data_IF_173345600944
#
_entry.id   IF_173345600944
#
_cell.length_a   1.000
_cell.length_b   1.000
_cell.length_c   1.000
_cell.angle_alpha   90.00
_cell.angle_beta   90.00
_cell.angle_gamma   90.00
#
_symmetry.space_group_name_H-M   'P 1'
#
loop_
_entity.id
_entity.type
_entity.pdbx_description
1 polymer ?
#
# COMPACT_ATOMS: atom_id res chain seq x y z
N UNK A 1 14.92 -10.85 0.79
CA UNK A 1 14.23 -11.55 2.18
C UNK A 1 14.33 -10.23 2.97
N UNK A 2 15.41 -9.41 3.38
CA UNK A 2 14.93 -7.81 4.15
C UNK A 2 13.79 -7.22 3.76
N UNK A 3 13.34 -6.78 2.87
CA UNK A 3 12.07 -6.10 2.29
C UNK A 3 10.67 -6.99 3.38
N UNK A 4 10.65 -8.34 2.95
CA UNK A 4 9.63 -9.13 4.27
C UNK A 4 9.75 -8.91 5.28
N UNK A 5 11.06 -8.88 5.89
CA UNK A 5 11.02 -8.46 7.26
C UNK A 5 10.88 -7.10 7.51
N UNK A 6 11.32 -5.95 7.13
CA UNK A 6 10.72 -5.11 7.51
C UNK A 6 9.01 -4.34 7.44
N UNK A 7 8.70 -4.80 6.39
CA UNK A 7 6.82 -5.47 6.04
C UNK A 7 6.47 -5.79 6.89
N UNK A 8 6.88 -6.49 7.91
CA UNK A 8 6.19 -7.39 8.68
C UNK A 8 6.72 -6.61 9.91
N UNK A 9 7.79 -5.87 10.44
CA UNK A 9 8.35 -5.14 11.46
C UNK A 9 6.82 -3.80 11.91
N UNK A 10 6.56 -3.29 10.05
CA UNK A 10 5.75 -2.27 10.53
C UNK A 10 4.54 -3.21 10.12
N UNK A 11 4.36 -4.09 10.25
CA UNK A 11 2.96 -4.76 9.92
C UNK A 11 2.24 -5.10 12.21
N UNK A 12 3.89 -5.67 12.27
CA UNK A 12 3.95 -6.18 14.26
C UNK A 12 2.91 -4.74 14.66
N UNK A 13 3.21 -3.68 14.69
CA UNK A 13 3.09 -2.05 15.15
C UNK A 13 1.41 -2.37 14.81
N UNK A 14 0.58 -2.92 14.45
CA UNK A 14 -0.59 -3.49 14.00
C UNK A 14 -1.39 -4.39 14.70
N UNK A 15 -0.56 -5.35 14.94
CA UNK A 15 -1.17 -6.91 14.78
C UNK A 15 -2.42 -7.06 15.82
N UNK A 16 -2.91 -5.84 16.57
CA UNK A 16 -3.94 -6.33 17.66
C UNK A 16 -4.58 -5.00 17.47
N UNK A 17 -4.63 -4.30 16.27
CA UNK A 17 -5.61 -3.65 15.87
C UNK A 17 -6.84 -3.83 15.71
N UNK A 18 -7.94 -3.45 15.89
CA UNK A 18 -9.57 -4.20 15.49
C UNK A 18 -9.71 -3.48 14.19
N UNK A 19 -10.07 -4.69 13.07
CA UNK A 19 -10.42 -4.77 11.56
C UNK A 19 -11.54 -3.34 11.37
N UNK A 20 -12.10 -3.21 12.57
CA UNK A 20 -13.66 -1.94 11.88
C UNK A 20 -13.21 -0.55 11.93
N UNK A 21 -12.16 -0.39 11.09
CA UNK A 21 -11.86 1.05 11.07
C UNK A 21 -9.92 1.72 11.21
N UNK A 22 -9.61 2.42 11.14
CA UNK A 22 -8.62 2.93 11.66
C UNK A 22 -8.61 2.96 12.92
N UNK A 23 -7.51 2.47 13.31
CA UNK A 23 -7.47 2.77 15.08
C UNK A 23 -6.99 4.21 14.95
N UNK A 24 -6.94 4.67 16.19
CA UNK A 24 -6.30 5.99 17.10
C UNK A 24 -4.83 5.89 17.03
N UNK A 25 -4.04 6.22 16.21
CA UNK A 25 -2.61 6.52 16.24
C UNK A 25 -2.46 6.76 17.84
N UNK A 26 -1.93 5.32 18.40
CA UNK A 26 -1.28 5.44 19.82
C UNK A 26 0.04 6.44 20.01
N UNK A 27 -0.02 7.62 20.27
CA UNK A 27 1.23 8.97 19.60
C UNK A 27 2.12 8.57 19.44
N UNK A 28 2.25 7.52 20.47
CA UNK A 28 4.03 7.05 20.94
C UNK A 28 4.47 6.01 19.87
N UNK A 29 3.28 5.45 19.18
CA UNK A 29 4.04 4.93 17.97
C UNK A 29 4.67 5.57 16.45
N UNK A 30 4.21 6.53 16.75
CA UNK A 30 4.13 7.45 15.29
C UNK A 30 5.94 7.53 14.88
N UNK A 31 6.89 7.74 15.81
CA UNK A 31 8.09 7.78 15.28
C UNK A 31 8.59 6.55 14.88
N UNK A 32 8.19 5.06 15.63
CA UNK A 32 8.43 4.19 15.09
C UNK A 32 7.76 3.27 13.52
N UNK A 33 6.71 3.88 13.21
CA UNK A 33 5.59 3.69 12.26
C UNK A 33 6.96 4.38 11.14
N UNK A 34 7.42 5.68 11.28
CA UNK A 34 8.00 6.37 10.68
C UNK A 34 9.44 5.55 10.07
N UNK A 35 10.13 5.15 10.87
CA UNK A 35 11.36 4.19 10.95
C UNK A 35 10.96 2.91 10.19
N UNK A 36 10.08 1.68 10.21
CA UNK A 36 9.77 0.96 9.52
C UNK A 36 9.26 0.99 7.95
N UNK A 37 8.30 2.29 8.03
CA UNK A 37 7.95 2.54 6.83
C UNK A 37 9.33 2.87 5.65
N UNK A 38 10.48 4.03 6.44
CA UNK A 38 11.54 3.63 5.54
C UNK A 38 12.32 2.41 5.09
N UNK A 39 12.27 2.16 6.26
CA UNK A 39 13.05 0.58 6.10
C UNK A 39 12.35 -0.03 4.80
N UNK A 40 11.55 -0.11 4.45
CA UNK A 40 10.61 -0.70 3.96
C UNK A 40 10.96 -0.19 2.50
N UNK A 41 10.86 1.43 2.14
CA UNK A 41 11.12 2.02 0.90
C UNK A 41 12.61 1.83 0.39
N UNK A 42 13.53 1.65 1.50
CA UNK A 42 15.22 1.76 1.35
C UNK A 42 15.35 -0.18 1.03
N UNK A 43 14.95 -0.99 1.27
CA UNK A 43 14.41 -2.02 1.23
C UNK A 43 14.48 -2.46 -0.43
N UNK A 44 13.20 -2.35 -0.60
CA UNK A 44 12.38 -1.82 -1.79
C UNK A 44 13.21 -1.21 -3.36
N UNK A 45 13.78 -0.01 -2.78
CA UNK A 45 14.49 0.73 -3.77
C UNK A 45 15.76 0.19 -4.17
N UNK A 46 16.76 -0.67 -2.92
CA UNK A 46 17.61 -1.52 -3.35
C UNK A 46 17.16 -2.97 -3.85
N UNK A 47 16.50 -3.48 -4.02
CA UNK A 47 15.74 -4.50 -4.55
C UNK A 47 15.77 -4.07 -6.06
N UNK A 48 14.93 -2.92 -6.39
CA UNK A 48 14.73 -2.31 -8.01
C UNK A 48 15.87 -2.36 -8.64
N UNK A 49 16.91 -1.24 -7.45
CA UNK A 49 18.24 -1.06 -8.28
C UNK A 49 18.78 -2.76 -8.79
N UNK A 50 19.43 -3.75 -8.18
CA UNK A 50 19.83 -4.55 -8.66
C UNK A 50 18.85 -5.31 -9.35
N UNK A 51 17.73 -5.61 -9.60
CA UNK A 51 17.08 -6.15 -10.49
C UNK A 51 16.63 -5.38 -11.95
N UNK A 52 17.59 -4.13 -12.01
CA UNK A 52 17.24 -3.45 -12.66
C UNK A 52 16.14 -2.77 -13.29
N UNK A 53 15.57 -2.62 -11.89
CA UNK A 53 14.07 -2.02 -12.04
C UNK A 53 13.68 -0.45 -12.20
N UNK A 54 12.92 0.61 -13.06
CA UNK A 54 13.00 1.63 -12.68
C UNK A 54 11.48 1.86 -11.80
N UNK A 55 11.88 1.83 -10.30
CA UNK A 55 10.74 1.58 -9.64
C UNK A 55 9.29 3.19 -10.10
N UNK A 56 10.03 4.06 -10.40
CA UNK A 56 9.13 5.49 -10.77
C UNK A 56 8.36 5.20 -11.86
N UNK A 57 8.97 4.82 -12.86
CA UNK A 57 8.54 4.42 -14.21
C UNK A 57 7.49 3.31 -14.14
N UNK A 58 7.65 2.10 -13.45
CA UNK A 58 6.80 1.02 -13.37
C UNK A 58 5.45 1.40 -12.20
N UNK A 59 5.63 2.35 -11.46
CA UNK A 59 4.86 3.10 -10.57
C UNK A 59 3.95 3.70 -11.33
N UNK A 60 4.43 4.68 -12.12
CA UNK A 60 3.28 5.50 -12.74
C UNK A 60 2.25 4.53 -13.95
N UNK A 61 3.04 3.81 -14.50
CA UNK A 61 2.43 3.30 -15.22
C UNK A 61 1.28 1.74 -14.44
N UNK A 62 1.56 1.82 -13.38
CA UNK A 62 0.47 0.80 -12.57
C UNK A 62 -0.44 1.86 -11.73
N UNK A 63 -0.19 3.32 -11.76
CA UNK A 63 -1.54 3.83 -11.55
C UNK A 63 -2.05 3.87 -12.60
N UNK A 64 -1.57 4.46 -13.87
CA UNK A 64 -2.55 4.20 -15.27
C UNK A 64 -3.52 3.21 -15.63
N UNK A 65 -2.70 2.00 -14.88
CA UNK A 65 -3.96 0.82 -15.25
C UNK A 65 -4.67 0.87 -13.97
N UNK A 66 -4.42 1.51 -12.82
CA UNK A 66 -4.88 0.73 -11.73
C UNK A 66 -6.75 2.07 -12.15
N UNK A 67 -6.47 3.17 -12.93
CA UNK A 67 -7.41 4.11 -12.91
C UNK A 67 -8.20 3.46 -14.07
N UNK A 68 -7.96 2.85 -15.10
CA UNK A 68 -8.44 2.11 -15.85
C UNK A 68 -9.47 1.15 -15.09
N UNK A 69 -8.83 0.36 -14.39
CA UNK A 69 -9.29 -0.61 -13.35
C UNK A 69 -10.34 -0.39 -12.15
N UNK A 70 -10.35 1.12 -11.83
CA UNK A 70 -11.15 1.59 -10.76
C UNK A 70 -11.44 3.03 -11.15
N UNK A 71 -12.09 3.22 -12.04
CA UNK A 71 -13.11 4.52 -12.74
C UNK A 71 -13.32 5.26 -11.67
N UNK A 72 -13.49 6.31 -11.28
CA UNK A 72 -13.78 7.58 -9.63
C UNK A 72 -15.35 7.13 -9.98
N UNK A 73 -16.09 7.24 -10.91
CA UNK A 73 -17.73 6.53 -10.58
C UNK A 73 -18.22 5.55 -10.22
N UNK A 74 -17.04 4.36 -10.46
CA UNK A 74 -17.79 3.31 -9.57
C UNK A 74 -17.23 2.53 -8.44
N UNK A 75 -16.12 3.41 -8.03
CA UNK A 75 -15.26 2.71 -7.13
C UNK A 75 -14.77 3.95 -5.72
N UNK A 76 -15.03 4.89 -6.11
CA UNK A 76 -14.74 5.90 -4.99
C UNK A 76 -15.57 6.12 -3.76
N UNK A 77 -14.70 5.72 -2.57
CA UNK A 77 -15.43 5.40 -1.32
C UNK A 77 -15.56 3.68 -1.50
N UNK A 78 -15.53 2.90 -1.91
CA UNK A 78 -15.51 1.39 -2.11
C UNK A 78 -14.33 0.88 -2.41
N UNK A 79 -14.25 -0.65 -1.51
CA UNK A 79 -13.63 -0.91 -1.62
C UNK A 79 -13.13 -2.69 -1.85
N UNK A 80 -14.68 -2.98 -2.86
CA UNK A 80 -14.52 -3.73 -3.93
C UNK A 80 -13.74 -3.98 -4.78
N UNK A 81 -13.36 -5.10 -5.28
CA UNK A 81 -11.79 -5.66 -6.16
C UNK A 81 -13.32 -5.30 -7.92
N UNK A 82 -12.17 -4.49 -8.78
CA UNK A 82 -13.21 -4.59 -9.77
C UNK A 82 -13.98 -5.16 -10.74
N UNK A 83 -13.83 -7.01 -10.56
CA UNK A 83 -14.65 -8.03 -10.98
C UNK A 83 -16.08 -7.55 -10.32
N UNK A 84 -16.24 -7.07 -9.33
CA UNK A 84 -17.21 -6.91 -8.02
C UNK A 84 -18.29 -5.37 -8.09
N UNK A 85 -17.54 -4.50 -9.34
CA UNK A 85 -18.04 -3.20 -9.20
C UNK A 85 -19.11 -3.64 -9.79
N UNK A 86 -20.33 -3.09 -9.99
CA UNK A 86 -21.47 -3.07 -11.22
C UNK A 86 -21.02 -1.42 -12.09
N UNK A 87 -21.54 -1.88 -13.15
CA UNK A 87 -21.48 -0.45 -14.30
C UNK A 87 -22.53 0.44 -14.06
N UNK A 88 -22.45 1.42 -14.71
CA UNK A 88 -23.26 2.62 -13.68
C UNK A 88 -24.52 2.76 -15.05
N UNK A 89 -25.63 2.67 -13.95
CA UNK A 89 -26.89 2.69 -14.52
C UNK A 89 -28.14 1.59 -14.05
N UNK A 90 -26.98 0.52 -13.39
CA UNK A 90 -28.31 -0.54 -12.71
C UNK A 90 -28.89 -0.05 -11.29
#
# INVERSE_FOLDING_TARGET
>A
MSLSVEANELLELYLWSADDGPQPPVAARGPKVAEEAADVLITLLNFCQRANIDLASAAEAKLARNAERYPVERARGRLEKAAELAEPGE
#
